data_IF_091085274083
#
_entry.id   IF_091085274083
#
_cell.length_a   1.000
_cell.length_b   1.000
_cell.length_c   1.000
_cell.angle_alpha   90.00
_cell.angle_beta   90.00
_cell.angle_gamma   90.00
#
_symmetry.space_group_name_H-M   'P 1'
#
loop_
_entity.id
_entity.type
_entity.pdbx_description
1 polymer ?
#
# COMPACT_ATOMS: atom_id res chain seq x y z
N UNK A 1 82.15 -17.50 1.35
CA UNK A 1 82.94 -17.37 2.58
C UNK A 1 82.97 -16.35 3.06
N UNK A 2 82.38 -16.22 4.72
CA UNK A 2 83.23 -15.30 5.36
C UNK A 2 81.90 -13.96 5.30
N UNK A 3 81.42 -13.64 6.18
CA UNK A 3 81.00 -13.80 7.51
C UNK A 3 80.83 -12.41 8.44
N UNK A 4 79.90 -11.82 9.45
CA UNK A 4 79.69 -11.45 11.00
C UNK A 4 80.25 -10.13 10.90
N UNK A 5 78.84 -9.63 11.68
CA UNK A 5 79.37 -8.60 13.05
C UNK A 5 79.19 -7.17 12.63
N UNK A 6 77.86 -6.57 12.94
CA UNK A 6 77.95 -6.31 14.29
C UNK A 6 78.21 -5.21 14.61
N UNK A 7 77.66 -3.50 15.36
CA UNK A 7 77.76 -3.02 16.06
C UNK A 7 76.17 -1.94 16.27
N UNK A 8 76.23 -1.26 17.58
CA UNK A 8 75.22 -0.39 17.93
C UNK A 8 75.85 0.81 18.16
N UNK A 9 75.64 1.86 17.86
CA UNK A 9 74.94 3.29 19.01
C UNK A 9 74.09 4.36 17.57
N UNK A 10 73.45 4.98 18.60
CA UNK A 10 72.82 5.25 19.85
C UNK A 10 71.45 6.60 19.59
N UNK A 11 70.28 6.62 20.05
CA UNK A 11 69.68 7.21 20.35
C UNK A 11 69.26 8.78 19.78
N UNK A 12 68.27 9.10 19.72
CA UNK A 12 67.60 10.67 19.85
C UNK A 12 66.07 10.58 19.61
N UNK A 13 65.57 11.73 20.69
CA UNK A 13 64.10 11.51 20.68
C UNK A 13 63.77 12.42 19.85
N UNK A 14 62.02 12.60 19.97
CA UNK A 14 61.02 13.80 19.93
C UNK A 14 60.34 13.78 18.32
N UNK A 15 59.22 14.05 17.56
CA UNK A 15 57.98 13.95 18.92
C UNK A 15 56.59 13.98 18.63
N UNK A 16 55.66 13.84 18.94
CA UNK A 16 54.21 13.80 18.86
C UNK A 16 53.85 13.37 18.31
N UNK A 17 52.59 12.71 18.72
CA UNK A 17 51.29 12.06 18.25
C UNK A 17 50.44 13.32 17.77
N UNK A 18 50.08 12.92 16.57
CA UNK A 18 48.48 13.34 16.16
C UNK A 18 48.29 11.66 15.92
N UNK A 19 47.01 12.00 17.04
CA UNK A 19 45.29 10.97 16.36
C UNK A 19 44.54 11.58 16.04
N UNK A 20 44.36 11.40 14.01
CA UNK A 20 43.26 11.92 13.76
C UNK A 20 42.29 10.52 13.72
N UNK A 21 41.08 11.08 14.80
CA UNK A 21 40.50 10.07 14.23
C UNK A 21 39.39 10.83 13.22
N UNK A 22 38.64 10.20 12.17
CA UNK A 22 37.73 11.35 11.29
C UNK A 22 36.62 10.16 11.69
N UNK A 23 35.75 10.30 12.59
CA UNK A 23 34.35 9.99 12.59
C UNK A 23 33.88 10.42 11.43
N UNK A 24 33.03 10.03 10.35
CA UNK A 24 32.97 10.78 9.12
C UNK A 24 32.20 9.68 7.89
N UNK A 25 30.78 9.30 8.40
CA UNK A 25 29.74 9.10 7.60
C UNK A 25 29.65 8.04 6.80
N UNK A 26 29.35 6.53 6.77
CA UNK A 26 28.54 5.75 5.95
C UNK A 26 27.38 6.30 5.63
N UNK A 27 27.17 7.22 5.00
CA UNK A 27 25.81 7.78 4.19
C UNK A 27 25.31 6.51 3.73
N UNK A 28 24.58 5.59 4.27
CA UNK A 28 23.67 4.92 3.72
C UNK A 28 22.93 5.46 2.95
N UNK A 29 23.05 6.23 1.52
CA UNK A 29 21.77 6.99 0.78
C UNK A 29 20.93 5.62 0.28
N UNK A 30 20.32 5.69 1.44
CA UNK A 30 18.85 4.86 0.81
C UNK A 30 18.12 5.49 -0.69
N UNK A 31 18.38 4.56 -1.15
CA UNK A 31 17.69 4.72 -2.84
C UNK A 31 16.65 5.09 -2.59
N UNK A 32 15.82 6.66 -2.56
CA UNK A 32 14.29 6.94 -2.59
C UNK A 32 14.50 6.69 -4.27
N UNK A 33 13.70 5.23 -4.74
CA UNK A 33 13.32 5.06 -5.94
C UNK A 33 12.10 6.06 -6.08
N UNK A 34 12.59 7.13 -7.00
CA UNK A 34 11.30 8.14 -7.12
C UNK A 34 10.38 7.20 -8.65
N UNK A 35 8.91 6.82 -8.30
CA UNK A 35 8.10 6.68 -8.21
C UNK A 35 8.31 6.60 -9.46
N UNK A 36 8.91 6.35 -10.76
CA UNK A 36 7.80 6.80 -11.97
C UNK A 36 7.25 5.97 -12.60
N UNK A 37 6.13 7.04 -12.91
CA UNK A 37 4.28 6.94 -13.09
C UNK A 37 4.07 5.52 -14.12
N UNK A 38 4.24 4.47 -13.51
CA UNK A 38 3.71 3.38 -14.32
C UNK A 38 2.79 3.19 -15.65
N UNK A 39 3.51 2.62 -16.60
CA UNK A 39 2.53 2.16 -17.95
C UNK A 39 1.23 1.97 -17.50
N UNK A 40 0.31 2.17 -18.39
CA UNK A 40 -0.90 1.82 -18.35
C UNK A 40 -0.80 0.14 -17.95
N UNK A 41 -1.10 -0.69 -16.65
CA UNK A 41 -1.06 -1.87 -16.07
C UNK A 41 -2.46 -2.82 -16.95
N UNK A 42 -1.98 -3.93 -17.16
CA UNK A 42 -2.87 -4.83 -17.56
C UNK A 42 -3.93 -4.83 -16.87
N UNK A 43 -5.17 -5.43 -18.09
CA UNK A 43 -6.40 -5.57 -17.73
C UNK A 43 -7.09 -6.94 -17.58
N UNK A 44 -7.56 -7.24 -16.69
CA UNK A 44 -7.65 -8.58 -16.85
C UNK A 44 -9.63 -8.85 -16.34
N UNK A 45 -9.75 -10.14 -16.61
CA UNK A 45 -10.84 -10.43 -16.14
C UNK A 45 -11.09 -11.89 -15.79
N UNK A 46 -11.91 -12.60 -15.00
CA UNK A 46 -11.91 -13.93 -14.27
C UNK A 46 -12.35 -14.16 -12.87
N UNK A 47 -12.32 -15.46 -12.41
CA UNK A 47 -12.69 -15.82 -11.18
C UNK A 47 -11.61 -15.25 -10.11
N UNK A 48 -10.64 -15.08 -10.39
CA UNK A 48 -9.39 -14.75 -9.56
C UNK A 48 -8.63 -13.38 -10.17
N UNK A 49 -7.87 -12.75 -9.18
CA UNK A 49 -7.05 -11.93 -10.04
C UNK A 49 -6.27 -12.89 -9.54
N UNK A 50 -4.63 -11.85 -11.13
CA UNK A 50 -3.42 -12.94 -11.01
C UNK A 50 -2.73 -12.83 -9.94
N UNK A 51 -1.98 -13.78 -9.59
CA UNK A 51 -0.82 -14.17 -8.82
C UNK A 51 0.26 -12.95 -8.82
N UNK A 52 0.32 -12.84 -10.37
CA UNK A 52 1.65 -11.98 -10.45
C UNK A 52 1.31 -10.58 -10.50
N UNK A 53 0.37 -9.90 -9.72
CA UNK A 53 -0.32 -8.86 -10.13
C UNK A 53 0.69 -7.41 -9.70
N UNK A 54 0.89 -6.67 -10.19
CA UNK A 54 1.56 -5.17 -10.55
C UNK A 54 1.09 -4.47 -9.92
N UNK A 55 1.42 -3.06 -9.84
CA UNK A 55 0.73 -1.70 -9.51
C UNK A 55 0.72 -1.12 -10.66
N UNK A 56 -0.89 -0.66 -10.77
CA UNK A 56 -1.20 -0.54 -11.95
C UNK A 56 -1.87 -1.41 -12.88
N UNK A 57 -1.96 -2.51 -12.22
CA UNK A 57 -3.07 -3.28 -12.97
C UNK A 57 -4.32 -3.61 -12.58
N UNK A 58 -5.27 -3.45 -13.19
CA UNK A 58 -6.51 -3.77 -12.88
C UNK A 58 -7.32 -4.75 -13.48
N UNK A 59 -8.39 -5.73 -12.47
CA UNK A 59 -9.01 -6.22 -12.79
C UNK A 59 -10.47 -6.28 -12.60
N UNK A 60 -11.59 -6.95 -13.67
CA UNK A 60 -13.01 -6.79 -13.47
C UNK A 60 -13.24 -7.78 -12.57
N UNK A 61 -14.06 -7.56 -11.70
CA UNK A 61 -14.80 -8.16 -11.26
C UNK A 61 -16.33 -9.07 -12.32
N UNK A 62 -16.49 -10.07 -12.53
CA UNK A 62 -17.20 -10.65 -13.27
C UNK A 62 -18.77 -10.65 -12.49
N UNK A 63 -18.60 -10.58 -11.65
CA UNK A 63 -20.04 -10.74 -10.73
C UNK A 63 -21.51 -9.21 -11.01
N UNK A 64 -20.13 -7.81 -10.48
CA UNK A 64 -20.70 -6.34 -10.37
C UNK A 64 -20.53 -6.40 -11.73
N UNK A 65 -19.14 -5.86 -12.42
CA UNK A 65 -18.36 -5.85 -13.58
C UNK A 65 -17.26 -4.40 -12.70
N UNK A 66 -17.15 -4.37 -11.64
CA UNK A 66 -16.73 -2.85 -11.18
C UNK A 66 -14.95 -3.44 -11.20
N UNK A 67 -14.27 -2.36 -11.32
CA UNK A 67 -13.03 -2.42 -11.38
C UNK A 67 -12.22 -2.23 -10.18
N UNK A 68 -11.22 -3.31 -10.19
CA UNK A 68 -10.73 -3.07 -8.87
C UNK A 68 -8.89 -2.77 -9.60
N UNK A 69 -8.43 -2.27 -8.64
CA UNK A 69 -6.96 -1.93 -8.61
C UNK A 69 -6.20 -2.38 -7.44
N UNK A 70 -4.81 -2.69 -7.63
CA UNK A 70 -3.50 -3.58 -7.24
C UNK A 70 -2.97 -2.93 -6.63
N UNK A 71 -3.04 -2.95 -4.92
CA UNK A 71 -2.02 -2.61 -3.55
C UNK A 71 -0.95 -3.16 -3.81
N UNK A 72 0.27 -3.00 -4.04
CA UNK A 72 1.34 -3.79 -3.37
C UNK A 72 1.46 -4.09 -2.28
N UNK A 73 2.01 -5.07 -1.07
CA UNK A 73 2.71 -5.45 -0.12
C UNK A 73 3.46 -4.32 0.21
N UNK A 74 3.68 -3.69 1.02
CA UNK A 74 4.71 -2.91 1.80
C UNK A 74 4.32 -2.41 3.57
N UNK A 75 4.86 -1.48 3.97
CA UNK A 75 4.92 -0.57 4.89
C UNK A 75 4.08 0.75 4.73
N UNK A 76 3.70 1.50 4.98
CA UNK A 76 3.24 2.76 5.27
C UNK A 76 2.67 3.57 6.27
N UNK A 77 2.70 4.61 6.56
CA UNK A 77 2.49 6.04 7.45
C UNK A 77 1.02 5.68 7.86
N UNK A 78 0.38 4.99 8.83
CA UNK A 78 -1.37 5.13 9.33
C UNK A 78 -0.79 6.16 10.31
N UNK A 79 -2.60 7.12 9.95
CA UNK A 79 -2.56 7.90 10.96
C UNK A 79 -2.16 9.41 10.99
N UNK A 80 -2.22 10.27 11.49
CA UNK A 80 -1.81 11.95 11.61
C UNK A 80 -1.26 12.36 12.75
N UNK A 81 0.30 12.75 13.15
CA UNK A 81 0.40 13.75 14.24
C UNK A 81 -0.48 15.14 14.05
N UNK A 82 -0.77 15.60 13.35
CA UNK A 82 -1.45 17.11 13.27
C UNK A 82 -2.98 16.42 13.11
N UNK A 83 -3.75 15.39 13.24
CA UNK A 83 -5.02 15.11 13.20
C UNK A 83 -5.45 15.80 14.29
N UNK A 84 -7.19 15.10 14.24
CA UNK A 84 -7.88 14.52 15.40
C UNK A 84 -7.48 13.64 16.55
N UNK A 85 -7.87 13.58 17.67
CA UNK A 85 -7.60 12.31 18.54
C UNK A 85 -7.76 11.45 18.10
N UNK A 86 -8.47 10.88 17.39
CA UNK A 86 -8.37 9.73 16.82
C UNK A 86 -8.04 9.05 15.93
N UNK A 87 -7.31 10.20 15.16
CA UNK A 87 -6.27 9.72 13.92
C UNK A 87 -4.49 9.64 14.84
N UNK A 88 -4.47 10.21 15.89
CA UNK A 88 -3.24 9.92 16.64
C UNK A 88 -2.77 8.80 17.24
N UNK A 89 -1.59 8.37 16.97
CA UNK A 89 -0.23 8.65 16.69
C UNK A 89 0.06 8.56 15.06
N UNK A 90 0.19 9.01 14.58
CA UNK A 90 0.89 8.50 13.07
C UNK A 90 1.85 7.51 13.54
N UNK A 91 1.80 5.93 12.83
CA UNK A 91 2.47 5.09 13.16
C UNK A 91 3.00 4.13 11.78
N UNK A 92 4.12 3.83 11.79
CA UNK A 92 4.19 2.71 10.81
C UNK A 92 3.26 0.99 10.49
N UNK A 93 2.68 0.41 9.34
CA UNK A 93 1.96 -0.19 9.45
C UNK A 93 2.17 -1.35 8.48
N UNK A 94 2.41 -2.45 8.34
CA UNK A 94 2.91 -3.10 7.13
C UNK A 94 1.25 -4.28 7.11
N UNK A 95 1.27 -3.90 5.36
CA UNK A 95 0.08 -4.79 4.97
C UNK A 95 0.58 -5.92 3.70
N UNK A 96 -0.13 -6.61 3.81
CA UNK A 96 -0.33 -7.50 2.32
C UNK A 96 -0.44 -6.92 1.30
N UNK A 97 -0.29 -7.56 -0.13
CA UNK A 97 -0.99 -6.82 -1.15
C UNK A 97 -2.12 -7.48 -1.44
N UNK A 98 -2.98 -6.74 -1.78
CA UNK A 98 -4.51 -6.35 -1.65
C UNK A 98 -5.12 -6.21 -2.99
N UNK A 99 -6.24 -6.39 -3.59
CA UNK A 99 -7.30 -5.44 -4.26
C UNK A 99 -8.19 -4.80 -4.44
N UNK A 100 -8.47 -3.59 -4.14
CA UNK A 100 -9.52 -2.80 -3.86
C UNK A 100 -10.34 -2.17 -4.85
N UNK A 101 -11.62 -2.04 -4.34
CA UNK A 101 -12.56 -1.30 -5.72
C UNK A 101 -11.93 0.22 -6.01
N UNK A 102 -11.81 0.69 -7.55
CA UNK A 102 -11.34 1.69 -7.87
C UNK A 102 -12.24 2.88 -7.83
N UNK A 103 -13.54 2.32 -7.80
CA UNK A 103 -14.46 3.79 -6.91
C UNK A 103 -15.69 2.95 -6.13
N UNK A 104 -16.61 3.80 -5.23
CA UNK A 104 -17.58 3.50 -4.37
C UNK A 104 -18.55 2.38 -5.64
N UNK A 105 -19.13 1.55 -5.11
CA UNK A 105 -20.08 0.79 -5.40
C UNK A 105 -20.94 1.34 -5.81
N UNK A 106 -21.58 1.19 -7.42
CA UNK A 106 -22.61 2.28 -8.25
C UNK A 106 -23.75 1.82 -7.90
N UNK A 107 -25.01 2.31 -7.54
CA UNK A 107 -26.49 2.15 -8.15
C UNK A 107 -26.57 0.86 -9.45
N UNK A 108 -26.03 0.75 -10.15
CA UNK A 108 -26.05 -0.09 -11.34
C UNK A 108 -25.64 -1.72 -10.73
N UNK A 109 -24.83 -1.80 -9.99
CA UNK A 109 -23.90 -2.50 -9.92
C UNK A 109 -24.36 -3.30 -8.26
N UNK A 110 -24.97 -2.64 -7.51
CA UNK A 110 -25.75 -3.10 -6.21
C UNK A 110 -27.12 -3.51 -6.96
N UNK A 111 -28.31 -2.87 -8.02
CA UNK A 111 -28.84 -4.00 -8.44
C UNK A 111 -28.90 -4.77 -8.87
N UNK A 112 -27.21 -5.28 -9.68
CA UNK A 112 -27.26 -6.72 -9.85
C UNK A 112 -27.63 -7.60 -8.82
N UNK A 113 -26.84 -6.74 -7.12
CA UNK A 113 -26.73 -7.85 -5.88
C UNK A 113 -28.29 -8.09 -5.72
N UNK A 114 -29.19 -7.05 -5.51
CA UNK A 114 -30.02 -7.54 -5.49
C UNK A 114 -31.49 -8.05 -6.35
N UNK A 115 -31.21 -7.69 -7.46
CA UNK A 115 -31.70 -8.81 -8.40
C UNK A 115 -31.02 -10.54 -8.30
N UNK A 116 -30.25 -10.78 -8.15
CA UNK A 116 -29.78 -11.85 -7.64
C UNK A 116 -30.40 -12.34 -6.52
N UNK A 117 -30.48 -11.53 -5.21
CA UNK A 117 -30.74 -12.15 -4.52
C UNK A 117 -32.42 -12.38 -3.25
N UNK A 118 -32.59 -11.60 -4.18
CA UNK A 118 -34.27 -10.63 -3.84
C UNK A 118 -34.43 -9.95 -3.31
N UNK A 119 -33.10 -9.57 -2.75
CA UNK A 119 -33.35 -8.11 -1.32
C UNK A 119 -33.85 -7.09 -2.09
N UNK A 120 -34.30 -6.13 -1.10
CA UNK A 120 -34.35 -4.69 -1.32
C UNK A 120 -33.82 -3.79 -1.65
N UNK A 121 -33.73 -2.92 -2.36
CA UNK A 121 -32.45 -1.43 -2.42
C UNK A 121 -33.44 -0.77 -1.30
N UNK A 122 -31.91 -0.20 -0.84
CA UNK A 122 -32.11 0.92 0.13
C UNK A 122 -32.87 1.82 -0.02
N UNK A 123 -33.60 2.67 0.75
CA UNK A 123 -34.27 3.87 0.97
C UNK A 123 -33.89 4.80 0.21
N UNK A 124 -34.22 5.45 -0.86
CA UNK A 124 -34.17 6.47 -2.13
C UNK A 124 -33.37 7.92 -1.62
N UNK A 125 -32.75 8.53 -1.83
CA UNK A 125 -32.13 9.76 -1.43
C UNK A 125 -33.53 10.55 -2.19
N UNK A 126 -33.17 11.74 -1.55
CA UNK A 126 -34.21 12.83 -2.29
C UNK A 126 -34.04 13.21 -3.44
N UNK A 127 -32.59 13.04 -3.74
CA UNK A 127 -32.66 13.40 -5.76
C UNK A 127 -32.87 11.97 -6.16
N UNK A 128 -33.30 10.92 -5.84
CA UNK A 128 -33.65 9.32 -6.66
C UNK A 128 -32.34 8.52 -6.60
N UNK A 129 -32.44 7.73 -7.81
CA UNK A 129 -31.25 6.88 -8.21
C UNK A 129 -30.68 6.58 -9.41
N UNK A 130 -29.30 7.61 -9.42
CA UNK A 130 -28.60 7.37 -10.43
C UNK A 130 -27.63 5.89 -10.85
N UNK A 131 -27.45 5.59 -11.94
CA UNK A 131 -27.02 4.16 -12.42
C UNK A 131 -25.43 4.60 -12.10
N UNK A 132 -24.78 5.34 -12.76
CA UNK A 132 -23.53 5.80 -12.27
C UNK A 132 -23.04 6.18 -10.34
N UNK A 133 -23.80 6.50 -10.07
CA UNK A 133 -23.62 6.92 -8.64
C UNK A 133 -22.99 6.47 -7.54
N UNK A 134 -22.46 6.50 -6.79
CA UNK A 134 -22.50 5.58 -5.72
C UNK A 134 -23.97 5.03 -4.52
N UNK A 135 -24.03 3.85 -4.28
CA UNK A 135 -24.93 3.66 -3.69
C UNK A 135 -24.68 3.96 -1.97
N UNK A 136 -25.81 4.63 -1.71
CA UNK A 136 -26.04 5.06 -0.44
C UNK A 136 -27.14 4.66 0.38
N UNK A 137 -27.40 5.15 1.62
CA UNK A 137 -28.21 4.86 2.73
C UNK A 137 -28.03 2.94 2.92
N UNK A 138 -27.22 2.52 3.19
CA UNK A 138 -26.77 0.80 3.30
C UNK A 138 -26.04 1.31 4.15
N UNK A 139 -26.99 0.01 5.15
CA UNK A 139 -26.46 -0.49 6.46
C UNK A 139 -24.75 -1.60 6.29
N UNK A 140 -24.29 -1.14 7.40
CA UNK A 140 -22.88 -2.19 7.23
C UNK A 140 -23.35 -3.63 7.17
N UNK A 141 -24.47 -4.50 7.30
CA UNK A 141 -24.90 -5.85 7.39
C UNK A 141 -24.83 -6.09 5.57
N UNK A 142 -25.98 -5.28 5.08
CA UNK A 142 -26.44 -5.15 3.63
C UNK A 142 -24.73 -5.05 3.27
N UNK A 143 -23.87 -4.08 2.97
CA UNK A 143 -22.52 -3.79 2.94
C UNK A 143 -21.36 -4.79 2.48
N UNK A 144 -21.40 -5.48 3.83
CA UNK A 144 -21.21 -7.21 3.84
C UNK A 144 -21.62 -8.10 3.18
N UNK A 145 -22.74 -7.89 3.25
CA UNK A 145 -23.92 -9.00 2.45
C UNK A 145 -23.45 -9.05 0.78
N UNK A 146 -23.43 -7.72 0.33
CA UNK A 146 -22.89 -7.14 -0.66
C UNK A 146 -21.57 -7.77 -1.41
N UNK A 147 -21.02 -7.24 -0.31
CA UNK A 147 -19.22 -7.97 -0.53
C UNK A 147 -19.20 -9.74 -1.18
N UNK A 148 -19.74 -10.25 0.02
CA UNK A 148 -19.64 -11.62 0.25
C UNK A 148 -19.90 -12.15 -1.01
N UNK A 149 -21.25 -11.58 -1.72
CA UNK A 149 -21.72 -11.69 -2.92
C UNK A 149 -21.15 -11.33 -4.56
N UNK A 150 -20.15 -10.71 -3.97
CA UNK A 150 -19.57 -10.67 -5.22
C UNK A 150 -18.16 -11.28 -5.16
N UNK A 151 -17.99 -11.85 -4.14
CA UNK A 151 -16.85 -12.39 -4.22
C UNK A 151 -15.87 -12.00 -3.49
N UNK A 152 -15.93 -10.41 -2.72
CA UNK A 152 -14.63 -9.87 -2.19
C UNK A 152 -15.06 -9.59 -0.69
N UNK A 153 -14.26 -9.20 -0.22
CA UNK A 153 -14.92 -8.52 1.96
C UNK A 153 -14.81 -7.31 1.60
N UNK A 154 -14.97 -6.59 2.52
CA UNK A 154 -15.32 -5.14 3.21
C UNK A 154 -13.42 -4.89 3.14
N UNK A 155 -12.91 -3.41 2.87
CA UNK A 155 -11.61 -3.31 3.36
C UNK A 155 -11.30 -3.08 4.68
N UNK A 156 -9.85 -3.30 5.51
CA UNK A 156 -9.85 -3.01 6.95
C UNK A 156 -9.56 -1.12 6.70
N UNK A 157 -9.81 -0.11 7.99
CA UNK A 157 -9.46 0.93 8.03
C UNK A 157 -7.99 1.18 7.20
N UNK A 158 -6.78 0.41 8.08
CA UNK A 158 -5.83 0.53 6.96
C UNK A 158 -5.33 0.34 5.82
N UNK A 159 -6.35 -0.73 5.40
CA UNK A 159 -6.01 -0.93 3.76
C UNK A 159 -6.93 -0.05 2.89
N UNK A 160 -7.72 1.07 3.63
CA UNK A 160 -8.87 1.91 2.97
C UNK A 160 -7.58 2.75 3.24
N UNK A 161 -7.19 3.16 3.73
CA UNK A 161 -6.12 4.67 4.10
C UNK A 161 -4.49 4.05 3.44
N UNK A 162 -4.00 3.39 3.12
CA UNK A 162 -2.96 3.37 2.03
C UNK A 162 -3.31 3.47 0.81
N UNK A 163 -4.77 3.07 0.16
CA UNK A 163 -5.20 2.95 -1.44
C UNK A 163 -6.20 4.70 -1.20
N UNK A 164 -5.48 5.18 -0.91
CA UNK A 164 -6.28 6.97 -0.60
C UNK A 164 -5.25 7.48 -1.75
#
# INVERSE_FOLDING_TARGET
MVGRAVLRWAAALGALAVVAAALGGLGAQGQSQAQTKPGPGRRFTGKRPPADARLGDVWVNPKDGAELVYVPAGEFIMGSDDGFLSEKPQRKVYLDAYWIYKHEVTVAQYRKFCAATGRKMPAAPIWGWHADHPIVNVRWPDAKAYADWAGVRLPTEAEWEKAA
#
